data_IF_344233696925
#
_entry.id   IF_344233696925
#
_cell.length_a   1.000
_cell.length_b   1.000
_cell.length_c   1.000
_cell.angle_alpha   90.00
_cell.angle_beta   90.00
_cell.angle_gamma   90.00
#
_symmetry.space_group_name_H-M   'P 1'
#
loop_
_entity.id
_entity.type
_entity.pdbx_description
1 polymer ?
#
# COMPACT_ATOMS: atom_id res chain seq x y z
N UNK A 1 11.93 -7.77 12.51
CA UNK A 1 11.94 -6.97 10.98
C UNK A 1 12.83 -6.46 10.71
N UNK A 2 13.70 -6.18 9.56
CA UNK A 2 14.55 -5.26 9.01
C UNK A 2 13.67 -4.76 8.01
N UNK A 3 13.79 -2.86 8.11
CA UNK A 3 12.86 -1.97 7.09
C UNK A 3 13.82 -1.25 6.28
N UNK A 4 14.07 -1.96 5.02
CA UNK A 4 14.74 -2.07 4.21
C UNK A 4 14.78 -0.05 3.50
N UNK A 5 14.93 1.04 3.40
CA UNK A 5 15.23 2.26 3.02
C UNK A 5 15.74 2.37 1.64
N UNK A 6 15.18 3.12 0.56
CA UNK A 6 15.57 2.75 -0.60
C UNK A 6 15.51 4.86 -1.00
N UNK A 7 16.87 5.36 -1.37
CA UNK A 7 16.41 6.58 -0.94
C UNK A 7 17.10 7.65 -2.68
N UNK A 8 16.58 8.56 -3.50
CA UNK A 8 17.13 9.32 -4.46
C UNK A 8 16.52 10.73 -4.77
N UNK A 9 17.40 11.29 -5.58
CA UNK A 9 17.04 12.43 -6.02
C UNK A 9 16.14 12.59 -6.85
N UNK A 10 15.65 11.24 -7.89
CA UNK A 10 15.00 11.77 -8.82
C UNK A 10 13.73 10.19 -8.74
N UNK A 11 12.81 10.27 -9.77
CA UNK A 11 11.99 9.11 -9.48
C UNK A 11 11.80 7.74 -9.80
N UNK A 12 13.04 8.06 -11.24
CA UNK A 12 13.14 6.96 -12.01
C UNK A 12 13.98 5.63 -11.76
N UNK A 13 14.82 6.01 -10.71
CA UNK A 13 15.90 5.08 -10.37
C UNK A 13 15.01 4.29 -9.44
N UNK A 14 14.31 4.88 -8.36
CA UNK A 14 13.55 4.17 -7.47
C UNK A 14 12.09 3.37 -8.16
N UNK A 15 11.55 4.02 -9.40
CA UNK A 15 10.58 3.37 -10.15
C UNK A 15 11.72 1.78 -10.52
N UNK A 16 12.70 2.43 -11.11
CA UNK A 16 12.94 1.05 -11.93
C UNK A 16 13.35 0.21 -11.00
N UNK A 17 13.78 0.45 -9.73
CA UNK A 17 14.19 -0.45 -8.80
C UNK A 17 13.07 -1.18 -8.39
N UNK A 18 11.45 -0.50 -7.89
CA UNK A 18 10.41 -1.17 -7.31
C UNK A 18 10.17 -2.18 -8.64
N UNK A 19 10.14 -1.92 -9.70
CA UNK A 19 9.81 -2.45 -11.27
C UNK A 19 10.26 -4.07 -10.77
N UNK A 20 11.72 -3.81 -10.47
CA UNK A 20 12.74 -4.96 -10.76
C UNK A 20 12.53 -5.61 -9.24
N UNK A 21 12.37 -5.40 -8.00
CA UNK A 21 11.52 -6.15 -6.74
C UNK A 21 10.25 -6.83 -7.12
N UNK A 22 9.48 -6.26 -8.26
CA UNK A 22 7.82 -6.52 -8.41
C UNK A 22 8.49 -8.23 -9.34
N UNK A 23 9.28 -8.06 -10.39
CA UNK A 23 9.51 -9.24 -11.16
C UNK A 23 9.63 -10.12 -10.43
N UNK A 24 9.91 -10.53 -8.66
CA UNK A 24 10.36 -11.50 -8.32
C UNK A 24 9.47 -12.27 -7.72
N UNK A 25 9.09 -14.06 -8.10
CA UNK A 25 7.98 -14.68 -7.83
C UNK A 25 7.32 -14.45 -6.70
N UNK A 26 6.07 -14.23 -6.64
CA UNK A 26 5.82 -13.80 -4.55
C UNK A 26 5.92 -15.65 -4.02
N UNK A 27 5.80 -15.34 -2.68
CA UNK A 27 6.26 -16.33 -1.96
C UNK A 27 4.85 -17.57 -2.13
N UNK A 28 3.83 -16.72 -2.40
CA UNK A 28 2.53 -17.88 -2.56
C UNK A 28 1.66 -17.66 -3.70
N UNK A 29 1.01 -18.69 -4.27
CA UNK A 29 0.41 -18.61 -5.22
C UNK A 29 -0.81 -17.08 -5.88
N UNK A 30 -1.09 -17.40 -4.33
CA UNK A 30 -2.13 -15.71 -3.72
C UNK A 30 -1.77 -14.66 -3.04
N UNK A 31 -0.86 -14.46 -2.78
CA UNK A 31 0.02 -13.82 -2.32
C UNK A 31 -1.08 -12.18 -2.80
N UNK A 32 -1.66 -11.65 -2.02
CA UNK A 32 -2.16 -10.27 -2.36
C UNK A 32 -0.82 -9.37 -1.98
N UNK A 33 -0.14 -8.54 -3.24
CA UNK A 33 0.61 -7.54 -3.44
C UNK A 33 0.16 -6.39 -2.75
N UNK A 34 0.92 -5.90 -1.66
CA UNK A 34 0.12 -4.53 -0.58
C UNK A 34 1.32 -3.84 -1.05
N UNK A 35 0.79 -2.48 -1.72
CA UNK A 35 1.72 -1.32 -1.76
C UNK A 35 1.11 0.07 -1.51
N UNK A 36 1.51 0.76 -0.73
CA UNK A 36 1.56 1.65 0.26
C UNK A 36 1.72 2.85 -0.66
N UNK A 37 1.06 3.75 -1.22
CA UNK A 37 0.68 5.51 -1.91
C UNK A 37 0.75 6.36 -1.14
N UNK A 38 1.34 7.33 -1.83
CA UNK A 38 0.75 8.79 -1.15
C UNK A 38 -0.86 9.22 -1.34
N UNK A 39 -1.18 9.19 -2.29
CA UNK A 39 -2.74 9.64 -2.77
C UNK A 39 -2.83 8.02 -4.12
N UNK A 40 -4.47 7.96 -4.24
CA UNK A 40 -5.17 7.88 -4.78
C UNK A 40 -4.63 7.78 -6.43
N UNK A 41 -3.94 8.90 -6.95
CA UNK A 41 -3.65 9.73 -8.46
C UNK A 41 -2.46 8.05 -8.24
N UNK A 42 -1.51 7.96 -7.64
CA UNK A 42 -0.78 7.18 -8.05
C UNK A 42 -1.21 5.29 -8.20
N UNK A 43 -2.34 4.94 -7.35
CA UNK A 43 -3.06 3.56 -7.81
C UNK A 43 -3.20 3.69 -9.38
N UNK A 44 -3.94 4.23 -9.71
CA UNK A 44 -3.80 5.01 -11.29
C UNK A 44 -2.86 4.66 -12.38
N UNK A 45 -1.91 5.32 -11.81
CA UNK A 45 -0.71 5.52 -12.20
C UNK A 45 0.08 4.05 -12.40
N UNK A 46 -0.03 3.57 -11.43
CA UNK A 46 1.12 1.76 -10.75
C UNK A 46 0.18 1.02 -11.88
N UNK A 47 -0.97 0.98 -11.55
CA UNK A 47 -2.09 -0.12 -12.51
C UNK A 47 -1.66 -0.01 -13.57
N UNK A 48 -1.51 0.81 -14.38
CA UNK A 48 -1.39 1.45 -15.78
C UNK A 48 0.03 1.18 -16.66
N UNK A 49 1.01 1.77 -15.49
CA UNK A 49 2.49 1.34 -15.95
C UNK A 49 2.63 -0.45 -15.63
N UNK A 50 1.85 -0.84 -14.26
CA UNK A 50 2.62 -2.31 -14.13
C UNK A 50 1.45 -3.42 -15.50
N UNK A 51 0.26 -2.90 -15.58
CA UNK A 51 -0.17 -3.65 -16.79
C UNK A 51 0.71 -3.74 -18.33
N UNK A 52 1.08 -2.64 -18.60
CA UNK A 52 1.61 -2.28 -19.51
C UNK A 52 3.04 -2.97 -19.50
N UNK A 53 3.64 -3.27 -18.41
CA UNK A 53 4.54 -4.31 -18.49
C UNK A 53 4.56 -5.74 -18.49
N UNK A 54 3.33 -6.20 -17.94
CA UNK A 54 3.42 -7.66 -17.66
C UNK A 54 2.11 -8.16 -17.71
N UNK A 55 1.46 -7.54 -18.89
CA UNK A 55 0.52 -7.80 -19.81
C UNK A 55 -1.29 -8.02 -19.19
N UNK A 56 -0.98 -8.02 -17.78
CA UNK A 56 -2.09 -7.82 -16.84
C UNK A 56 -1.57 -7.12 -15.57
N UNK A 57 -2.39 -6.77 -14.42
CA UNK A 57 -2.28 -6.21 -13.02
C UNK A 57 -3.42 -6.77 -12.49
N UNK A 58 -3.30 -7.82 -11.63
CA UNK A 58 -4.33 -8.09 -10.57
C UNK A 58 -3.56 -8.68 -9.53
N UNK A 59 -4.67 -8.87 -8.40
CA UNK A 59 -4.16 -9.61 -7.24
C UNK A 59 -2.95 -8.72 -6.04
N UNK A 60 -3.63 -7.09 -6.13
CA UNK A 60 -2.75 -5.91 -5.53
C UNK A 60 -3.66 -5.33 -4.84
N UNK A 61 -3.70 -4.86 -3.53
CA UNK A 61 -4.54 -3.90 -2.85
C UNK A 61 -3.19 -2.17 -2.92
N UNK A 62 -3.58 -1.61 -3.06
CA UNK A 62 -3.67 -0.18 -2.61
C UNK A 62 -3.97 0.39 -1.29
N UNK A 63 -2.97 0.77 -0.31
CA UNK A 63 -3.40 1.69 0.70
C UNK A 63 -2.74 3.04 0.81
N UNK A 64 -3.36 4.11 1.31
CA UNK A 64 -3.05 5.34 1.85
C UNK A 64 -2.02 4.58 2.56
N UNK A 65 -1.01 5.90 3.45
CA UNK A 65 -0.49 5.36 4.06
C UNK A 65 -1.22 5.88 5.64
N UNK A 66 -1.91 6.07 6.21
CA UNK A 66 -3.65 6.30 7.01
C UNK A 66 -3.93 5.02 7.11
N UNK A 67 -4.35 4.21 6.14
CA UNK A 67 -5.16 3.29 5.94
C UNK A 67 -4.43 2.00 6.29
N UNK A 68 -2.78 2.17 5.70
CA UNK A 68 -1.81 1.25 6.14
C UNK A 68 -1.80 1.09 7.76
N UNK A 69 -1.02 1.85 8.53
CA UNK A 69 -1.22 2.18 9.56
C UNK A 69 -2.24 1.80 10.33
N UNK A 70 -3.87 1.83 10.01
CA UNK A 70 -4.85 1.67 10.63
C UNK A 70 -5.00 -0.28 10.77
N UNK A 71 -4.86 -0.26 9.69
CA UNK A 71 -4.95 -1.97 9.13
C UNK A 71 -4.18 -2.50 10.10
N UNK A 72 -2.28 -2.07 10.34
CA UNK A 72 -1.04 -3.03 10.90
C UNK A 72 -2.06 -2.62 12.72
N UNK A 73 -2.68 -1.57 12.84
CA UNK A 73 -3.07 -1.54 14.28
C UNK A 73 -4.22 -2.21 14.78
N UNK A 74 -5.22 -2.00 13.95
CA UNK A 74 -6.06 -3.51 14.05
C UNK A 74 -5.38 -4.83 14.28
N UNK A 75 -4.81 -5.29 13.39
CA UNK A 75 -4.23 -6.41 13.73
C UNK A 75 -3.45 -6.73 15.19
N UNK A 76 -2.62 -5.45 15.10
CA UNK A 76 -1.70 -5.43 16.81
C UNK A 76 -2.54 -5.65 17.74
N UNK A 77 -3.83 -4.93 17.91
CA UNK A 77 -4.57 -4.59 19.12
C UNK A 77 -6.15 -5.04 19.22
N UNK A 78 -6.58 -5.74 18.11
CA UNK A 78 -7.56 -5.99 18.06
C UNK A 78 -8.96 -4.96 16.99
N UNK A 79 -9.57 -5.43 16.36
CA UNK A 79 -11.13 -4.47 15.85
C UNK A 79 -11.25 -3.32 16.59
N UNK A 80 -11.72 -3.89 17.63
CA UNK A 80 -12.89 -2.91 18.58
C UNK A 80 -11.95 -1.35 18.96
N UNK A 81 -10.84 -1.19 18.97
CA UNK A 81 -10.06 -0.45 19.73
C UNK A 81 -10.02 0.55 18.60
N UNK A 82 -10.09 0.12 17.49
CA UNK A 82 -9.83 1.57 15.86
C UNK A 82 -11.13 1.50 15.42
N UNK A 83 -12.19 1.20 15.47
CA UNK A 83 -13.40 1.80 15.05
C UNK A 83 -13.63 2.97 15.76
N UNK A 84 -12.97 2.87 17.17
CA UNK A 84 -12.94 4.38 17.62
C UNK A 84 -12.10 5.35 17.35
N UNK A 85 -11.63 5.57 16.30
CA UNK A 85 -10.71 6.59 16.32
C UNK A 85 -10.89 6.55 15.03
N UNK A 86 -11.87 6.06 14.18
CA UNK A 86 -12.24 7.32 12.76
C UNK A 86 -12.78 8.73 12.51
N UNK A 87 -12.56 9.46 12.50
CA UNK A 87 -12.52 10.85 11.75
C UNK A 87 -13.82 11.12 11.69
N UNK A 88 -14.58 10.10 11.06
CA UNK A 88 -16.47 10.05 11.30
C UNK A 88 -16.86 10.24 12.31
N UNK A 89 -16.25 8.92 13.16
CA UNK A 89 -16.70 8.86 13.93
C UNK A 89 -16.95 9.78 15.27
N UNK A 90 -15.85 10.59 15.38
CA UNK A 90 -15.17 11.90 16.32
C UNK A 90 -16.33 12.99 16.07
N UNK A 91 -16.61 12.90 14.54
CA UNK A 91 -17.50 14.17 14.29
C UNK A 91 -19.07 14.06 14.77
N UNK A 92 -19.36 13.07 14.81
CA UNK A 92 -20.65 12.33 15.75
C UNK A 92 -20.36 12.63 17.12
N UNK A 93 -19.36 12.07 17.46
CA UNK A 93 -19.07 12.51 19.34
C UNK A 93 -19.06 13.50 20.10
N UNK A 94 -18.98 14.57 19.63
CA UNK A 94 -18.19 15.87 20.00
C UNK A 94 -19.23 17.05 19.78
N UNK A 95 -20.81 16.51 18.44
CA UNK A 95 -21.98 17.25 18.18
C UNK A 95 -22.93 17.13 19.46
#
# INVERSE_FOLDING_TARGET
MAIDVYQSTEFEPLWRYFLEQLDTPPRSPLAIELIVVPASGWESYFSRALARRHGCWAHYQFRTLGQWINGQLAEALGSQEVAARDAGAFTWAIA
#
